data_IF_339976117624
#
_entry.id   IF_339976117624
#
_cell.length_a   1.000
_cell.length_b   1.000
_cell.length_c   1.000
_cell.angle_alpha   90.00
_cell.angle_beta   90.00
_cell.angle_gamma   90.00
#
_symmetry.space_group_name_H-M   'P 1'
#
loop_
_entity.id
_entity.type
_entity.pdbx_description
1 polymer ?
#
# COMPACT_ATOMS: atom_id res chain seq x y z
N UNK A 1 5.83 -0.48 4.75
CA UNK A 1 4.96 -0.09 4.23
C UNK A 1 5.89 1.49 3.43
N UNK A 2 5.68 1.29 2.01
CA UNK A 2 6.29 2.41 1.16
C UNK A 2 4.99 3.34 1.02
N UNK A 3 4.82 4.55 1.60
CA UNK A 3 3.64 5.55 1.27
C UNK A 3 4.73 6.45 0.43
N UNK A 4 4.53 6.71 -1.01
CA UNK A 4 5.11 7.50 -1.74
C UNK A 4 4.14 8.77 -1.80
N UNK A 5 3.91 9.73 -1.24
CA UNK A 5 4.09 11.43 -0.70
C UNK A 5 4.43 12.05 -1.90
N UNK A 6 4.34 11.80 -3.10
CA UNK A 6 4.21 12.72 -4.75
C UNK A 6 4.18 14.53 -4.23
N UNK A 7 4.97 15.15 -3.80
CA UNK A 7 4.96 16.69 -3.88
C UNK A 7 4.32 17.38 -2.67
N UNK A 8 4.46 17.07 -1.77
CA UNK A 8 4.41 17.77 -0.70
C UNK A 8 5.50 17.24 0.73
N UNK A 9 7.09 17.43 0.26
CA UNK A 9 8.01 17.70 1.01
C UNK A 9 8.05 18.36 2.45
N UNK A 10 7.74 19.36 2.88
CA UNK A 10 7.16 20.18 3.63
C UNK A 10 6.46 19.49 4.41
N UNK A 11 5.02 19.13 4.13
CA UNK A 11 4.13 18.42 5.13
C UNK A 11 5.14 16.73 5.95
N UNK A 12 5.55 16.22 5.06
CA UNK A 12 6.14 15.31 5.56
C UNK A 12 7.30 15.11 6.54
N UNK A 13 7.89 16.06 6.01
CA UNK A 13 9.01 16.35 7.21
C UNK A 13 8.74 17.00 8.20
N UNK A 14 7.24 17.74 8.46
CA UNK A 14 6.82 17.97 9.46
C UNK A 14 6.42 16.89 10.48
N UNK A 15 5.26 16.30 9.51
CA UNK A 15 4.90 14.91 10.48
C UNK A 15 6.38 13.84 10.80
N UNK A 16 6.66 13.72 9.93
CA UNK A 16 8.38 12.71 10.65
C UNK A 16 8.65 13.45 11.47
N UNK A 17 9.01 14.50 11.63
CA UNK A 17 9.73 14.96 12.86
C UNK A 17 8.17 15.45 13.97
N UNK A 18 7.09 15.17 13.72
CA UNK A 18 5.95 15.24 15.14
C UNK A 18 5.99 13.95 15.53
N UNK A 19 6.21 13.21 14.74
CA UNK A 19 6.37 11.60 14.70
C UNK A 19 7.63 10.88 15.78
N UNK A 20 8.45 11.87 15.44
CA UNK A 20 10.07 11.30 16.50
C UNK A 20 10.75 11.05 15.44
N UNK A 21 10.66 11.23 14.04
CA UNK A 21 11.50 10.41 12.88
C UNK A 21 12.85 11.29 13.03
N UNK A 22 14.00 11.05 13.27
CA UNK A 22 15.23 12.18 13.29
C UNK A 22 16.11 11.96 11.81
N UNK A 23 15.67 11.20 11.13
CA UNK A 23 15.83 11.00 9.84
C UNK A 23 14.76 10.68 8.50
N UNK A 24 14.66 11.68 7.57
CA UNK A 24 14.03 11.68 6.51
C UNK A 24 14.58 11.80 5.18
N UNK A 25 15.19 10.91 4.11
CA UNK A 25 15.68 11.40 3.13
C UNK A 25 14.21 11.60 2.46
N UNK A 26 15.20 12.92 1.67
CA UNK A 26 14.06 13.90 0.64
C UNK A 26 13.99 13.05 -0.37
N UNK A 27 12.33 12.52 -1.04
CA UNK A 27 12.34 12.11 -2.13
C UNK A 27 12.13 10.22 -2.15
N UNK A 28 11.40 10.21 -0.93
CA UNK A 28 11.09 8.37 -0.58
C UNK A 28 10.95 8.70 0.60
N UNK A 29 9.68 8.40 1.41
CA UNK A 29 9.21 8.52 2.94
C UNK A 29 8.80 7.22 3.03
N UNK A 30 9.58 6.17 3.14
CA UNK A 30 8.95 4.94 4.44
C UNK A 30 8.79 5.05 5.49
N UNK A 31 7.71 4.77 5.64
CA UNK A 31 6.76 4.90 7.31
C UNK A 31 6.99 3.40 7.73
N UNK A 32 8.01 3.43 8.67
CA UNK A 32 7.75 2.56 9.60
C UNK A 32 6.84 2.18 10.51
N UNK A 33 5.51 1.72 10.54
CA UNK A 33 4.61 1.57 11.36
C UNK A 33 5.43 1.19 12.73
N UNK A 34 6.35 0.34 13.30
CA UNK A 34 6.45 0.36 14.58
C UNK A 34 7.07 1.63 15.49
N UNK A 35 7.52 2.44 13.93
CA UNK A 35 8.50 3.87 14.75
C UNK A 35 6.88 5.09 14.81
N UNK A 36 6.05 5.12 13.98
CA UNK A 36 5.09 5.80 13.72
C UNK A 36 4.05 5.72 15.49
N UNK A 37 3.77 4.37 16.05
CA UNK A 37 3.25 3.70 16.96
C UNK A 37 3.55 3.95 18.09
N UNK A 38 5.23 4.19 18.33
CA UNK A 38 6.13 4.53 18.91
C UNK A 38 6.77 5.69 19.37
N UNK A 39 6.41 6.54 18.24
CA UNK A 39 6.58 8.01 18.83
C UNK A 39 5.76 8.43 19.89
N UNK A 40 6.76 9.03 21.03
CA UNK A 40 6.30 9.34 22.19
C UNK A 40 4.94 10.24 22.45
N UNK A 41 4.73 10.88 21.29
CA UNK A 41 3.88 12.02 21.30
C UNK A 41 2.88 12.39 20.54
N UNK A 42 2.76 11.72 18.90
CA UNK A 42 1.76 11.26 18.25
C UNK A 42 1.50 10.15 17.59
N UNK A 43 0.04 9.58 17.82
CA UNK A 43 -0.59 8.44 17.25
C UNK A 43 -0.76 8.19 15.26
N UNK A 44 -0.91 7.23 14.69
CA UNK A 44 -1.14 7.00 13.91
C UNK A 44 -2.35 7.55 12.99
N UNK A 45 -3.32 8.08 13.79
CA UNK A 45 -4.21 8.50 13.36
C UNK A 45 -4.41 10.03 13.36
N UNK A 46 -3.45 10.31 14.89
CA UNK A 46 -3.66 11.86 14.66
C UNK A 46 -2.20 12.46 13.61
N UNK A 47 -1.66 11.51 12.66
CA UNK A 47 -0.16 11.99 11.72
C UNK A 47 -1.26 11.94 10.71
N UNK A 48 -2.42 10.82 9.96
CA UNK A 48 -2.96 10.45 9.21
C UNK A 48 -4.21 11.96 8.96
N UNK A 49 -4.55 11.94 10.07
CA UNK A 49 -5.62 13.36 9.96
C UNK A 49 -4.70 14.83 9.94
N UNK A 50 -3.72 14.64 10.45
CA UNK A 50 -3.05 16.05 9.92
C UNK A 50 -2.22 15.89 8.54
N UNK A 51 -1.85 14.58 7.97
CA UNK A 51 -1.83 14.98 6.68
C UNK A 51 -2.82 14.74 6.04
N UNK A 52 -4.17 14.35 6.00
CA UNK A 52 -5.24 14.62 5.69
C UNK A 52 -5.75 16.28 5.83
N UNK A 53 -6.05 16.81 6.66
CA UNK A 53 -6.29 18.38 6.69
C UNK A 53 -5.51 19.18 6.03
N UNK A 54 -3.56 19.14 6.36
CA UNK A 54 -2.50 19.92 5.48
C UNK A 54 -3.05 19.48 3.74
N UNK A 55 -3.02 18.48 3.45
CA UNK A 55 -3.26 18.62 1.86
C UNK A 55 -4.19 18.37 1.54
N UNK A 56 -5.61 18.59 1.91
CA UNK A 56 -6.79 18.14 1.79
C UNK A 56 -7.44 17.38 0.70
N UNK A 57 -6.63 16.23 1.05
CA UNK A 57 -6.91 14.87 0.16
C UNK A 57 -7.45 13.63 0.53
N UNK A 58 -7.74 12.47 -0.57
CA UNK A 58 -7.82 11.69 0.08
C UNK A 58 -6.69 10.88 0.43
N UNK A 59 -6.20 10.43 1.65
CA UNK A 59 -4.82 9.44 1.63
C UNK A 59 -5.29 7.72 1.08
N UNK A 60 -4.33 7.18 0.23
CA UNK A 60 -4.49 6.07 -0.25
C UNK A 60 -3.48 5.49 0.23
N UNK A 61 -3.33 4.20 1.11
CA UNK A 61 -2.21 3.59 1.52
C UNK A 61 -1.91 2.16 0.90
N UNK A 62 -1.12 1.95 0.41
CA UNK A 62 -0.96 0.58 -0.14
C UNK A 62 -0.23 -0.08 0.29
N UNK A 63 -0.57 -1.63 1.20
CA UNK A 63 0.13 -2.33 1.80
C UNK A 63 0.56 -3.39 1.09
N UNK A 64 1.35 -3.98 0.11
CA UNK A 64 1.82 -5.19 -0.12
C UNK A 64 2.39 -6.35 0.92
N UNK A 65 2.17 -7.46 0.60
CA UNK A 65 1.98 -8.32 1.10
C UNK A 65 1.84 -8.21 2.44
N UNK A 66 0.27 -8.15 2.87
CA UNK A 66 -0.17 -7.44 4.23
C UNK A 66 -0.57 -8.70 4.77
N UNK A 67 -0.72 -10.10 4.87
CA UNK A 67 -0.69 -11.22 5.71
C UNK A 67 0.49 -11.38 6.79
N UNK A 68 1.45 -11.08 6.14
CA UNK A 68 2.87 -11.00 6.97
C UNK A 68 2.20 -10.41 8.36
N UNK A 69 1.35 -9.16 8.21
CA UNK A 69 1.44 -8.28 9.35
C UNK A 69 0.05 -9.22 10.64
N UNK A 70 -0.59 -10.07 10.39
CA UNK A 70 -1.02 -11.16 10.93
C UNK A 70 0.08 -12.12 11.94
N UNK A 71 1.20 -12.33 11.27
CA UNK A 71 2.28 -13.20 11.70
C UNK A 71 2.57 -12.70 13.14
N UNK A 72 2.19 -11.68 13.59
CA UNK A 72 3.10 -10.66 14.53
C UNK A 72 1.99 -9.89 15.61
N UNK A 73 2.18 -9.83 16.83
CA UNK A 73 1.28 -9.29 17.89
C UNK A 73 1.54 -7.89 17.52
N UNK A 74 2.71 -7.05 16.97
CA UNK A 74 2.83 -5.58 16.54
C UNK A 74 2.29 -5.38 15.27
N UNK A 75 2.11 -6.37 14.33
CA UNK A 75 1.31 -5.92 13.04
C UNK A 75 0.10 -6.29 13.30
N UNK A 76 -0.80 -7.16 13.98
CA UNK A 76 -1.62 -7.26 14.52
C UNK A 76 -2.03 -5.57 14.55
N UNK A 77 -1.12 -5.09 16.12
CA UNK A 77 -1.83 -4.05 16.41
C UNK A 77 -2.35 -2.90 15.56
N UNK A 78 -0.79 -2.95 14.83
CA UNK A 78 -1.03 -2.00 14.14
C UNK A 78 -1.86 -1.79 12.58
N UNK A 79 -2.26 -3.21 12.35
CA UNK A 79 -3.44 -3.27 11.62
C UNK A 79 -4.58 -2.80 11.81
N UNK A 80 -5.14 -2.85 13.45
CA UNK A 80 -5.76 -2.07 14.27
C UNK A 80 -5.81 -0.69 14.62
N UNK A 81 -4.60 -0.30 14.51
CA UNK A 81 -4.33 1.17 14.91
C UNK A 81 -4.87 1.72 13.26
N UNK A 82 -4.08 0.85 12.07
CA UNK A 82 -5.12 1.74 11.02
C UNK A 82 -6.08 1.24 10.31
N UNK A 83 -6.71 0.41 10.90
CA UNK A 83 -8.43 0.80 11.23
C UNK A 83 -9.22 1.75 12.07
N UNK A 84 -8.45 1.75 13.06
CA UNK A 84 -8.91 3.18 14.09
C UNK A 84 -8.76 4.21 12.95
N UNK A 85 -7.90 4.48 12.51
CA UNK A 85 -7.19 6.10 11.42
C UNK A 85 -8.25 6.21 10.51
N UNK A 86 -8.26 5.10 10.06
CA UNK A 86 -9.42 4.39 8.47
C UNK A 86 -11.09 5.02 8.87
N UNK A 87 -11.32 4.92 10.28
CA UNK A 87 -12.59 4.60 10.65
C UNK A 87 -12.60 6.32 11.02
N UNK A 88 -11.35 7.14 11.65
CA UNK A 88 -11.80 8.30 12.12
C UNK A 88 -11.80 8.92 10.41
N UNK A 89 -11.02 9.10 9.77
CA UNK A 89 -10.78 9.50 8.68
C UNK A 89 -11.94 9.40 8.15
N UNK A 90 -12.47 8.70 7.96
CA UNK A 90 -14.29 8.07 7.19
C UNK A 90 -15.60 8.99 7.92
N UNK A 91 -15.53 8.89 9.29
CA UNK A 91 -16.57 9.42 9.51
C UNK A 91 -16.46 10.83 9.80
N UNK A 92 -15.39 11.23 9.98
CA UNK A 92 -15.60 12.86 10.34
C UNK A 92 -15.65 13.73 9.10
N UNK A 93 -14.75 15.29 9.27
CA UNK A 93 -14.96 16.09 8.63
C UNK A 93 -13.72 16.24 7.64
N UNK A 94 -12.86 14.88 8.15
CA UNK A 94 -11.41 15.12 7.03
C UNK A 94 -11.79 14.04 5.86
N UNK A 95 -10.86 14.60 5.06
CA UNK A 95 -10.90 14.02 3.71
C UNK A 95 -10.73 12.37 2.98
N UNK A 96 -9.86 12.08 4.20
CA UNK A 96 -10.57 10.31 4.27
C UNK A 96 -9.34 9.21 4.15
N UNK A 97 -9.56 8.23 4.17
CA UNK A 97 -8.26 7.25 4.28
C UNK A 97 -8.86 5.84 3.68
N UNK A 98 -8.41 5.54 2.16
CA UNK A 98 -8.72 4.28 1.64
C UNK A 98 -7.67 3.42 2.08
N UNK A 99 -7.62 2.09 2.03
CA UNK A 99 -6.11 1.07 2.66
C UNK A 99 -6.43 0.31 1.53
N UNK A 100 -5.57 -0.62 0.49
CA UNK A 100 -5.72 -1.68 -0.44
C UNK A 100 -4.59 -2.10 0.25
N UNK A 101 -4.77 -3.72 0.70
CA UNK A 101 -3.83 -4.45 0.57
C UNK A 101 -3.99 -5.81 -0.42
N UNK A 102 -2.46 -5.62 -0.50
CA UNK A 102 -2.03 -6.67 -1.49
C UNK A 102 -1.57 -8.22 -0.79
N UNK A 103 -1.15 -9.18 -1.37
CA UNK A 103 -0.80 -10.47 -1.28
C UNK A 103 -0.73 -11.42 -2.38
N UNK A 104 0.57 -11.77 -2.04
CA UNK A 104 0.98 -13.24 -3.29
C UNK A 104 -0.24 -14.46 -2.81
N UNK A 105 -0.47 -14.34 -2.07
CA UNK A 105 -1.24 -16.05 -1.51
C UNK A 105 -2.82 -15.31 -1.03
N UNK A 106 -3.85 -15.77 -1.85
CA UNK A 106 -5.33 -15.17 -1.92
C UNK A 106 -5.81 -15.62 0.03
N UNK A 107 -5.57 -17.22 0.05
CA UNK A 107 -6.21 -17.19 1.49
C UNK A 107 -5.67 -17.06 2.49
N UNK A 108 -4.14 -16.88 2.41
CA UNK A 108 -3.46 -15.96 3.73
C UNK A 108 -3.91 -14.77 3.56
N UNK A 109 -4.49 -13.90 2.89
CA UNK A 109 -4.85 -12.22 2.10
C UNK A 109 -6.30 -12.28 3.35
N UNK A 110 -6.88 -13.21 2.75
CA UNK A 110 -8.32 -13.45 2.80
C UNK A 110 -8.90 -13.27 4.85
N UNK A 111 -7.78 -14.04 5.52
CA UNK A 111 -7.83 -14.41 7.05
C UNK A 111 -7.47 -13.03 7.85
N UNK A 112 -7.17 -11.65 6.61
CA UNK A 112 -7.35 -10.27 7.04
C UNK A 112 -8.49 -10.28 7.75
N UNK A 113 -9.77 -10.83 6.74
CA UNK A 113 -11.18 -9.89 6.54
C UNK A 113 -12.35 -11.29 6.90
N UNK A 114 -11.69 -12.12 7.38
CA UNK A 114 -12.66 -13.61 7.15
C UNK A 114 -13.12 -13.87 9.02
N UNK A 115 -12.41 -13.19 9.87
CA UNK A 115 -12.99 -13.23 11.44
C UNK A 115 -13.52 -11.87 11.74
N UNK A 116 -14.15 -11.92 12.70
CA UNK A 116 -14.59 -10.68 13.64
C UNK A 116 -13.89 -9.96 13.98
N UNK A 117 -12.91 -10.53 14.34
CA UNK A 117 -11.62 -10.44 15.49
C UNK A 117 -10.63 -10.06 14.65
N UNK A 118 -11.00 -9.59 13.42
CA UNK A 118 -9.57 -9.08 12.32
C UNK A 118 -9.80 -7.54 11.82
N UNK A 119 -8.78 -7.52 12.03
CA UNK A 119 -9.12 -5.21 11.77
C UNK A 119 -9.58 -5.07 10.24
N UNK A 120 -10.23 -5.70 9.78
CA UNK A 120 -10.76 -5.66 7.97
C UNK A 120 -11.64 -6.40 7.71
N UNK A 121 -12.56 -6.94 8.58
CA UNK A 121 -13.75 -8.31 8.96
C UNK A 121 -14.92 -7.36 7.94
N UNK A 122 -14.82 -8.48 6.92
CA UNK A 122 -15.92 -8.09 5.62
C UNK A 122 -15.06 -7.07 4.73
N UNK A 123 -14.00 -6.36 4.52
CA UNK A 123 -13.76 -5.95 3.10
C UNK A 123 -13.83 -6.67 2.16
N UNK A 124 -13.64 -6.43 1.06
CA UNK A 124 -14.01 -6.69 -0.32
C UNK A 124 -12.44 -7.21 -0.21
N UNK A 125 -12.76 -8.89 -1.06
CA UNK A 125 -11.33 -10.01 -1.52
C UNK A 125 -11.95 -9.72 -3.27
N UNK A 126 -10.85 -9.19 -4.17
CA UNK A 126 -10.93 -9.27 -5.24
C UNK A 126 -9.92 -10.20 -5.70
N UNK A 127 -9.91 -10.66 -6.94
CA UNK A 127 -8.51 -10.95 -7.50
C UNK A 127 -7.87 -9.83 -8.20
N UNK A 128 -6.69 -9.89 -8.17
CA UNK A 128 -5.83 -9.05 -9.26
C UNK A 128 -5.95 -9.04 -10.39
N UNK A 129 -6.59 -8.62 -11.41
CA UNK A 129 -6.82 -8.63 -13.09
C UNK A 129 -5.29 -8.96 -13.52
N UNK A 130 -5.44 -10.09 -14.58
CA UNK A 130 -4.45 -10.73 -14.80
C UNK A 130 -3.72 -9.41 -15.82
N UNK A 131 -2.27 -9.32 -16.52
CA UNK A 131 -1.97 -8.66 -17.01
C UNK A 131 -2.29 -9.18 -18.77
N UNK A 132 -2.95 -8.06 -19.20
CA UNK A 132 -3.39 -8.08 -20.83
C UNK A 132 -2.35 -7.96 -21.74
N UNK A 133 -3.31 -7.98 -23.33
CA UNK A 133 -1.83 -7.85 -23.97
C UNK A 133 -1.28 -6.26 -23.93
N UNK A 134 -2.11 -5.42 -24.04
CA UNK A 134 -1.66 -4.47 -23.05
C UNK A 134 -0.13 -3.87 -22.57
N UNK A 135 0.02 -4.84 -21.67
CA UNK A 135 1.00 -4.97 -21.30
C UNK A 135 2.08 -5.46 -22.17
N UNK A 136 1.56 -6.84 -23.01
CA UNK A 136 3.25 -7.04 -23.92
C UNK A 136 2.85 -6.40 -24.83
N UNK A 137 2.19 -5.64 -25.46
CA UNK A 137 2.65 -4.17 -26.28
C UNK A 137 3.72 -3.45 -25.81
N UNK A 138 3.57 -2.56 -24.44
CA UNK A 138 4.74 -1.87 -23.70
C UNK A 138 5.73 -2.59 -23.82
N UNK A 139 6.23 -3.92 -22.75
CA UNK A 139 6.90 -4.87 -22.90
C UNK A 139 7.71 -4.80 -24.13
N UNK A 140 7.22 -5.15 -25.12
CA UNK A 140 7.60 -5.15 -26.18
C UNK A 140 8.74 -3.95 -27.12
N UNK A 141 7.68 -2.80 -26.56
CA UNK A 141 8.16 -1.52 -26.78
C UNK A 141 9.62 -0.75 -25.93
N UNK A 142 9.14 -1.48 -24.73
CA UNK A 142 10.24 -0.85 -23.56
C UNK A 142 11.88 -1.61 -23.02
N UNK A 143 11.82 -2.78 -23.38
CA UNK A 143 12.58 -3.88 -23.49
C UNK A 143 13.67 -3.44 -24.06
N UNK A 144 14.87 -3.36 -23.89
CA UNK A 144 16.17 -3.37 -24.35
C UNK A 144 16.43 -4.50 -25.04
N UNK A 145 16.85 -4.71 -26.15
CA UNK A 145 17.01 -6.44 -26.58
C UNK A 145 17.92 -5.96 -28.04
N UNK A 146 18.55 -6.41 -28.68
CA UNK A 146 19.39 -6.41 -30.00
C UNK A 146 18.70 -6.82 -30.67
N UNK A 147 17.17 -6.99 -30.92
CA UNK A 147 15.94 -7.49 -32.00
C UNK A 147 14.57 -6.75 -31.27
N UNK A 148 14.04 -6.50 -32.73
CA UNK A 148 12.08 -6.04 -31.73
C UNK A 148 12.05 -7.07 -31.63
N UNK A 149 10.42 -7.15 -30.82
CA UNK A 149 9.91 -8.18 -30.79
C UNK A 149 8.07 -7.89 -31.23
N UNK A 150 7.72 -9.05 -31.61
CA UNK A 150 6.43 -8.71 -32.41
C UNK A 150 5.01 -9.04 -30.93
N UNK A 151 4.32 -8.27 -30.67
CA UNK A 151 3.57 -8.60 -29.49
C UNK A 151 2.94 -9.85 -30.03
N UNK A 152 2.41 -9.72 -31.21
CA UNK A 152 1.67 -10.66 -31.46
C UNK A 152 2.22 -11.95 -31.32
N UNK A 153 3.31 -12.14 -31.43
CA UNK A 153 4.39 -13.80 -30.91
C UNK A 153 4.34 -13.90 -29.93
N UNK A 154 4.53 -12.53 -28.85
CA UNK A 154 4.65 -12.78 -27.58
C UNK A 154 3.66 -13.20 -26.87
N UNK A 155 2.76 -12.76 -27.01
CA UNK A 155 1.12 -12.91 -26.62
C UNK A 155 1.16 -14.43 -25.99
N UNK A 156 0.99 -15.22 -26.93
CA UNK A 156 0.68 -16.60 -26.69
C UNK A 156 1.79 -17.66 -25.81
N UNK A 157 2.98 -16.76 -25.91
CA UNK A 157 4.25 -17.69 -24.98
C UNK A 157 3.81 -17.33 -23.51
N UNK A 158 3.75 -15.77 -23.45
CA UNK A 158 2.83 -15.00 -22.23
C UNK A 158 1.76 -15.43 -21.89
N UNK A 159 0.74 -16.10 -22.33
CA UNK A 159 -0.55 -16.78 -22.22
C UNK A 159 0.00 -18.36 -21.11
N UNK A 160 0.26 -18.78 -22.26
CA UNK A 160 1.25 -20.46 -21.90
C UNK A 160 1.89 -20.54 -20.56
N UNK A 161 3.05 -19.00 -20.27
CA UNK A 161 3.70 -18.94 -18.62
C UNK A 161 2.27 -18.98 -17.99
N UNK A 162 1.32 -18.35 -18.06
CA UNK A 162 0.47 -18.18 -17.45
C UNK A 162 0.16 -16.81 -16.74
N UNK A 163 0.85 -15.94 -17.83
CA UNK A 163 0.36 -14.39 -17.36
C UNK A 163 1.73 -14.16 -16.14
N UNK A 164 2.77 -14.86 -16.21
CA UNK A 164 3.89 -14.25 -15.44
C UNK A 164 5.02 -14.13 -15.95
N UNK A 165 4.96 -12.42 -15.46
CA UNK A 165 6.37 -11.78 -16.17
C UNK A 165 7.91 -12.24 -16.27
N UNK A 166 7.83 -13.15 -15.10
CA UNK A 166 9.22 -13.64 -14.43
C UNK A 166 9.09 -14.91 -15.34
N UNK A 167 8.59 -16.07 -15.86
CA UNK A 167 8.85 -16.68 -16.81
C UNK A 167 9.77 -16.60 -18.48
#
# INVERSE_FOLDING_TARGET
>A
IRATLASNDGVVLRLAKSAGMDKVKVGSVSFDLDRVGLGKDVSLTEALVALSDETKKIIVLVIDEAQHAITTEAGVSALFALKAARDELNSSQHHGLRVVCTGSNRDKLAMLRNSKDQAFFGAPLVNFPMLGEGYIEWFCKEVDLPFQLDPKQVWPLFVEAGYRPEV
#
